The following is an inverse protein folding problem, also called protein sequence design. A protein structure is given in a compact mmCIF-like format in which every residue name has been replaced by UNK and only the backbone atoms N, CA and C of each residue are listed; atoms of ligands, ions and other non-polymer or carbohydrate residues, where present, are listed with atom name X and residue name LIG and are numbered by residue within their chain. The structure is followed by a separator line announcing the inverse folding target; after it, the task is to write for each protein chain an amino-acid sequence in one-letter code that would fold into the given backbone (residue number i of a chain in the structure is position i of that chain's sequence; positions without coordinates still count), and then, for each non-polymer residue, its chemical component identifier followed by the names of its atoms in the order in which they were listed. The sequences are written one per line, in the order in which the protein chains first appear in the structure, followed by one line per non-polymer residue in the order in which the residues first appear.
data_IF_046971518255
#
_entry.id   IF_046971518255
#
_cell.length_a   1.000
_cell.length_b   1.000
_cell.length_c   1.000
_cell.angle_alpha   90.00
_cell.angle_beta   90.00
_cell.angle_gamma   90.00
#
_symmetry.space_group_name_H-M   'P 1'
#
loop_
_entity.id
_entity.type
_entity.pdbx_description
1 polymer ?
#
# COMPACT_ATOMS: atom_id res chain seq x y z
N UNK A 1 0.54 -4.53 -3.79
CA UNK A 1 1.09 -5.21 -4.27
C UNK A 1 1.86 -4.83 -5.91
N UNK A 2 1.01 -4.99 -7.08
CA UNK A 2 1.02 -4.57 -8.35
C UNK A 2 1.54 -3.08 -8.17
N UNK A 3 1.00 -2.50 -7.65
CA UNK A 3 1.47 -1.20 -7.83
C UNK A 3 2.97 -0.87 -7.41
N UNK A 4 3.35 -1.39 -6.15
CA UNK A 4 4.92 -1.67 -5.81
C UNK A 4 5.56 -2.38 -6.45
N UNK A 5 5.08 -3.02 -7.40
CA UNK A 5 6.04 -4.16 -8.09
C UNK A 5 6.25 -2.91 -9.20
N UNK A 6 5.26 -2.27 -9.95
CA UNK A 6 5.53 -1.25 -10.64
C UNK A 6 6.46 0.08 -10.26
N UNK A 7 6.43 0.10 -9.36
CA UNK A 7 7.06 1.54 -8.70
C UNK A 7 8.66 1.15 -8.78
N UNK A 8 8.92 -0.58 -8.31
CA UNK A 8 10.27 -0.99 -8.27
C UNK A 8 10.88 -1.16 -9.14
N UNK A 9 10.17 -1.83 -10.59
CA UNK A 9 11.09 -2.06 -11.85
C UNK A 9 10.42 -1.40 -12.72
N UNK A 10 9.76 -0.61 -13.02
CA UNK A 10 9.76 0.71 -13.85
C UNK A 10 8.78 1.48 -13.70
N UNK A 11 10.31 2.22 -12.96
CA UNK A 11 9.46 3.69 -12.37
C UNK A 11 9.54 5.13 -13.26
N UNK A 12 9.73 4.88 -14.13
CA UNK A 12 9.37 5.92 -15.22
C UNK A 12 8.22 6.25 -15.35
N UNK A 13 7.44 5.35 -16.22
CA UNK A 13 5.63 5.81 -16.19
C UNK A 13 4.87 6.22 -15.00
N UNK A 14 5.01 5.41 -13.82
CA UNK A 14 4.78 6.28 -12.52
C UNK A 14 5.59 7.55 -12.11
N UNK A 15 6.61 7.71 -12.08
CA UNK A 15 7.33 9.10 -11.99
C UNK A 15 6.30 9.86 -12.44
N UNK A 16 6.25 9.89 -14.07
CA UNK A 16 5.97 10.75 -15.14
C UNK A 16 4.00 11.13 -14.76
N UNK A 17 3.45 10.31 -14.22
CA UNK A 17 2.36 10.40 -13.48
C UNK A 17 2.39 11.35 -12.10
N UNK A 18 3.11 10.69 -11.23
CA UNK A 18 3.42 11.36 -9.77
C UNK A 18 3.86 12.88 -9.63
N UNK A 19 5.13 13.39 -10.84
CA UNK A 19 5.60 13.71 -10.26
C UNK A 19 5.44 15.10 -11.46
N UNK A 20 4.83 14.94 -12.55
CA UNK A 20 4.37 15.53 -13.74
C UNK A 20 5.93 15.57 -15.11
N UNK A 21 6.55 15.01 -14.66
CA UNK A 21 7.89 15.30 -15.60
C UNK A 21 8.18 13.76 -16.21
N UNK A 22 8.57 13.82 -17.42
CA UNK A 22 8.40 12.43 -17.93
C UNK A 22 9.70 11.62 -17.71
N UNK A 23 10.54 12.46 -17.30
CA UNK A 23 12.09 11.66 -16.59
C UNK A 23 12.43 12.38 -15.70
N UNK A 24 12.20 11.25 -14.18
CA UNK A 24 11.77 12.32 -12.82
C UNK A 24 13.48 11.65 -12.71
N UNK A 25 14.02 13.06 -11.78
CA UNK A 25 15.23 13.29 -10.66
C UNK A 25 15.77 12.44 -10.29
N UNK A 26 17.26 11.73 -10.60
CA UNK A 26 17.77 10.23 -9.66
C UNK A 26 16.92 9.84 -8.54
N UNK A 27 16.77 11.01 -7.74
CA UNK A 27 16.09 11.22 -6.43
C UNK A 27 14.63 10.83 -6.46
N UNK A 28 14.20 11.32 -7.39
CA UNK A 28 12.64 10.98 -7.20
C UNK A 28 12.44 9.49 -7.57
N UNK A 29 13.38 8.82 -8.75
CA UNK A 29 13.28 7.58 -9.26
C UNK A 29 13.89 6.69 -8.06
N UNK A 30 14.65 6.68 -7.63
CA UNK A 30 15.39 6.46 -5.97
C UNK A 30 14.25 5.96 -5.36
N UNK A 31 13.38 7.28 -5.31
CA UNK A 31 12.04 7.24 -4.19
C UNK A 31 11.10 6.15 -4.30
N UNK A 32 10.83 6.03 -5.59
CA UNK A 32 9.90 5.30 -6.11
C UNK A 32 10.22 3.88 -6.16
N UNK A 33 11.55 3.37 -6.59
CA UNK A 33 11.72 2.12 -6.32
C UNK A 33 11.81 2.08 -4.71
N UNK A 34 12.54 3.03 -3.89
CA UNK A 34 12.12 2.50 -2.30
C UNK A 34 11.01 1.76 -1.78
N UNK A 35 9.66 2.86 -2.31
CA UNK A 35 8.76 2.52 -2.00
C UNK A 35 8.02 1.32 -2.65
N UNK A 36 8.40 0.95 -3.67
CA UNK A 36 8.18 -0.55 -4.34
C UNK A 36 8.60 -1.56 -3.58
N UNK A 37 9.91 -1.35 -3.47
CA UNK A 37 10.50 -2.20 -2.99
C UNK A 37 10.12 -2.65 -0.86
N UNK A 38 9.75 -1.57 -0.46
CA UNK A 38 9.06 -1.56 0.82
C UNK A 38 7.67 -2.50 0.88
N UNK A 39 6.70 -1.97 -0.40
CA UNK A 39 5.54 -2.99 -0.94
C UNK A 39 5.74 -4.28 -1.22
N UNK A 40 6.97 -4.76 -1.71
CA UNK A 40 7.37 -5.82 -1.88
C UNK A 40 7.67 -6.76 -0.35
N UNK A 41 8.56 -6.40 0.05
CA UNK A 41 8.87 -6.74 1.35
C UNK A 41 7.83 -7.13 2.02
N UNK A 42 6.69 -6.20 2.63
CA UNK A 42 5.40 -6.37 3.08
C UNK A 42 4.97 -7.16 2.77
N UNK A 43 4.47 -7.09 1.01
CA UNK A 43 3.79 -8.79 0.68
C UNK A 43 4.27 -10.23 1.16
N UNK A 44 5.63 -10.38 0.38
CA UNK A 44 6.39 -11.09 0.84
C UNK A 44 6.28 -11.64 2.77
N UNK A 45 6.43 -11.06 3.21
CA UNK A 45 6.44 -10.78 4.48
C UNK A 45 4.74 -11.53 4.87
N UNK A 46 3.78 -10.93 4.20
CA UNK A 46 2.32 -11.21 4.25
C UNK A 46 2.27 -12.52 3.45
N UNK A 47 2.94 -13.15 2.40
CA UNK A 47 2.25 -14.30 1.73
C UNK A 47 3.27 -15.36 2.62
N UNK A 48 4.20 -15.12 3.15
CA UNK A 48 4.66 -16.30 4.77
C UNK A 48 4.14 -16.43 5.59
N UNK A 49 3.34 -15.23 6.08
CA UNK A 49 2.08 -15.40 7.12
C UNK A 49 0.95 -14.77 7.20
N UNK A 50 0.18 -15.67 6.13
CA UNK A 50 -1.15 -15.42 5.58
C UNK A 50 -1.89 -15.48 6.38
N UNK A 51 -1.99 -15.08 7.91
CA UNK A 51 -2.91 -15.03 9.04
C UNK A 51 -3.74 -13.85 9.10
N UNK A 52 -4.81 -14.54 9.36
CA UNK A 52 -5.79 -12.42 8.89
C UNK A 52 -5.29 -11.75 10.28
N UNK A 53 -5.13 -11.92 11.63
CA UNK A 53 -4.03 -11.11 12.45
C UNK A 53 -2.59 -10.95 12.06
N UNK A 54 -1.70 -11.12 10.65
CA UNK A 54 -0.67 -10.59 10.42
C UNK A 54 0.09 -9.40 10.74
N UNK A 55 1.19 -9.67 11.27
CA UNK A 55 1.72 -7.97 11.23
C UNK A 55 2.08 -7.14 9.98
N UNK A 56 2.56 -8.67 9.00
CA UNK A 56 2.20 -7.56 8.20
C UNK A 56 1.14 -7.40 7.02
N UNK A 57 0.47 -7.55 7.46
CA UNK A 57 -1.06 -7.11 7.06
C UNK A 57 -1.25 -5.68 7.72
N UNK A 58 -0.70 -5.15 9.16
CA UNK A 58 -1.37 -4.51 9.83
C UNK A 58 -0.27 -3.31 9.41
N UNK A 59 1.13 -3.68 9.27
CA UNK A 59 2.10 -2.32 8.44
C UNK A 59 1.93 -2.11 7.04
N UNK A 60 0.97 -2.98 6.13
CA UNK A 60 0.86 -2.75 4.63
C UNK A 60 -0.13 -1.51 4.98
N UNK A 61 -1.30 -1.90 5.67
CA UNK A 61 -2.10 -0.80 6.44
C UNK A 61 -2.10 0.28 6.63
N UNK A 62 -0.95 0.02 7.52
CA UNK A 62 -0.28 1.67 7.94
C UNK A 62 0.72 2.38 6.95
N UNK A 63 1.60 1.66 5.59
CA UNK A 63 2.32 2.51 5.00
C UNK A 63 1.30 2.79 4.09
N UNK A 64 0.05 2.16 3.79
CA UNK A 64 -0.57 2.55 3.30
C UNK A 64 -1.50 4.07 3.17
N UNK A 65 -1.93 3.97 4.56
CA UNK A 65 -2.37 5.49 5.23
C UNK A 65 -1.30 6.28 5.58
N UNK A 66 0.12 6.46 5.36
CA UNK A 66 0.80 7.12 5.40
C UNK A 66 1.28 7.78 4.26
N UNK A 67 1.24 6.67 2.79
CA UNK A 67 1.22 7.35 1.59
C UNK A 67 0.13 8.42 1.01
N UNK A 68 -0.74 7.86 1.62
CA UNK A 68 -2.33 8.51 1.55
C UNK A 68 -2.02 9.90 1.92
N UNK A 69 -1.76 10.30 3.18
CA UNK A 69 -1.66 10.99 4.27
C UNK A 69 -0.26 12.38 3.62
N UNK A 70 0.91 11.87 3.00
CA UNK A 70 1.76 12.37 2.53
C UNK A 70 1.18 12.80 1.53
N UNK A 71 0.74 12.10 -0.37
CA UNK A 71 0.06 12.46 -0.93
C UNK A 71 -0.88 13.64 -0.52
N UNK A 72 -1.85 13.49 0.29
CA UNK A 72 -2.77 14.70 0.51
C UNK A 72 -1.79 15.73 1.41
N UNK A 73 -0.77 15.90 1.46
CA UNK A 73 -0.27 17.30 2.05
C UNK A 73 0.66 17.63 0.97
N UNK A 74 1.01 16.85 -0.26
CA UNK A 74 1.78 17.43 -1.07
C UNK A 74 0.69 17.48 -2.02
N UNK A 75 -0.96 17.40 -2.23
CA UNK A 75 -1.14 17.47 -3.22
C UNK A 75 -1.26 18.94 -3.90
N UNK A 76 -1.21 19.81 -3.47
CA UNK A 76 -1.30 21.37 -3.82
C UNK A 76 0.10 21.59 -4.63
N UNK A 77 1.19 20.66 -4.75
CA UNK A 77 2.47 21.04 -5.40
C UNK A 77 2.40 19.56 -6.16
N UNK A 78 1.59 18.88 -7.02
CA UNK A 78 1.58 17.43 -7.30
C UNK A 78 0.84 18.01 -9.01
N UNK A 79 0.23 17.32 -10.25
CA UNK A 79 -0.02 17.05 -10.60
C UNK A 79 -1.43 16.30 -10.37
N UNK A 80 -2.81 17.04 -10.78
CA UNK A 80 -4.05 16.46 -10.54
C UNK A 80 -3.87 14.95 -10.16
N UNK A 81 -3.70 14.84 -10.97
CA UNK A 81 -3.88 12.90 -12.01
C UNK A 81 -3.09 12.16 -10.94
N UNK A 82 -1.72 12.82 -10.75
CA UNK A 82 -0.89 11.58 -9.68
C UNK A 82 -1.44 12.03 -8.13
N UNK A 83 -1.79 12.97 -7.77
CA UNK A 83 -2.58 13.09 -6.12
C UNK A 83 -4.17 12.45 -6.00
N UNK A 84 -4.80 12.51 -7.24
CA UNK A 84 -5.63 11.71 -7.23
C UNK A 84 -5.39 9.96 -7.51
N UNK A 85 -4.75 9.72 -7.95
CA UNK A 85 -4.19 8.02 -8.10
C UNK A 85 -3.66 7.64 -6.90
N UNK A 86 -2.79 8.73 -6.96
CA UNK A 86 -2.05 8.42 -5.32
C UNK A 86 -3.04 8.11 -4.04
N UNK A 87 -3.89 8.98 -3.55
CA UNK A 87 -4.91 9.16 -2.55
C UNK A 87 -5.56 7.89 -2.75
N UNK A 88 -6.58 7.87 -3.90
CA UNK A 88 -7.70 6.59 -4.38
C UNK A 88 -6.60 5.15 -4.08
N UNK A 89 -5.82 5.60 -4.54
CA UNK A 89 -4.86 4.05 -4.32
C UNK A 89 -4.51 3.76 -3.00
N UNK A 90 -3.90 4.57 -2.20
CA UNK A 90 -3.51 4.56 -1.00
C UNK A 90 -4.69 4.01 0.43
N UNK A 91 -5.95 4.95 -0.20
CA UNK A 91 -7.20 4.57 0.77
C UNK A 91 -8.25 3.44 0.36
N UNK A 92 -7.74 2.55 -1.30
CA UNK A 92 -8.63 0.98 -1.54
C UNK A 92 -7.53 0.17 -0.89
N UNK A 93 -6.42 0.37 -0.89
CA UNK A 93 -5.29 -0.63 -0.51
C UNK A 93 -5.55 -0.69 1.53
N UNK A 94 -5.54 0.17 1.73
CA UNK A 94 -6.23 0.50 3.54
C UNK A 94 -7.24 0.01 3.85
N UNK A 95 -8.50 0.24 2.76
CA UNK A 95 -9.75 -0.20 3.15
C UNK A 95 -9.92 -1.76 3.08
N UNK A 96 -9.35 -2.37 1.94
CA UNK A 96 -9.06 -3.77 1.72
C UNK A 96 -8.57 -4.71 3.21
N UNK A 97 -7.09 -3.81 3.34
CA UNK A 97 -6.69 -4.56 4.63
C UNK A 97 -7.14 -4.51 5.72
N UNK A 98 -8.33 -3.32 5.99
CA UNK A 98 -9.07 -3.57 7.33
C UNK A 98 -10.00 -4.62 7.11
N UNK A 99 -10.79 -4.42 5.82
CA UNK A 99 -12.12 -5.84 5.89
C UNK A 99 -11.54 -7.27 5.81
N UNK A 100 -9.82 -7.48 5.67
CA UNK A 100 -9.14 -8.68 5.51
C UNK A 100 -9.41 -8.57 7.43
N UNK A 101 -8.76 -7.81 8.01
CA UNK A 101 -8.41 -7.89 9.54
C UNK A 101 -9.69 -7.95 10.06
N UNK A 102 -10.83 -7.60 9.68
CA UNK A 102 -12.44 -7.75 10.06
C UNK A 102 -12.92 -9.32 10.06
N UNK A 103 -12.98 -9.49 8.74
CA UNK A 103 -13.54 -11.10 8.17
C UNK A 103 -12.55 -12.02 9.01
N UNK A 104 -11.12 -11.78 8.96
CA UNK A 104 -10.12 -12.61 10.00
C UNK A 104 -10.59 -12.75 11.35
N UNK A 105 -11.43 -11.89 11.71
CA UNK A 105 -11.34 -11.74 13.49
C UNK A 105 -13.27 -12.22 13.92
N UNK A 106 -13.72 -12.22 12.82
CA UNK A 106 -15.29 -12.96 12.69
C UNK A 106 -14.99 -14.30 12.67
N UNK A 107 -14.23 -14.84 11.98
CA UNK A 107 -13.82 -16.42 11.44
C UNK A 107 -13.32 -16.95 13.15
N UNK A 108 -12.34 -16.10 13.39
CA UNK A 108 -11.73 -16.45 14.74
C UNK A 108 -13.00 -16.78 15.96
N UNK A 109 -13.94 -15.87 16.02
CA UNK A 109 -14.68 -15.62 17.07
C UNK A 109 -15.53 -17.26 16.93
N UNK A 110 -16.24 -17.52 15.71
CA UNK A 110 -17.56 -18.49 15.51
C UNK A 110 -16.70 -19.87 15.70
N UNK A 111 -15.19 -19.99 15.05
CA UNK A 111 -14.70 -21.14 15.87
C UNK A 111 -14.02 -21.62 17.01
N UNK A 112 -13.99 -20.26 17.82
CA UNK A 112 -13.80 -20.62 19.36
C UNK A 112 -15.11 -20.94 20.10
N UNK A 113 -16.43 -19.88 19.39
CA UNK A 113 -18.06 -20.26 19.86
C UNK A 113 -18.43 -21.63 19.86
N UNK A 114 -18.07 -22.42 19.07
CA UNK A 114 -18.06 -23.79 17.98
C UNK A 114 -17.44 -25.08 19.08
N UNK A 115 -16.49 -24.93 19.76
CA UNK A 115 -15.14 -25.41 20.23
C UNK A 115 -15.68 -25.04 22.10
N UNK A 116 -16.71 -24.28 21.96
CA UNK A 116 -17.66 -24.59 23.68
C UNK A 116 -18.97 -24.72 24.15
N UNK A 117 -19.08 -25.15 22.96
CA UNK A 117 -20.63 -26.02 23.20
C UNK A 117 -20.62 -27.58 23.30
#
# INVERSE_FOLDING_TARGET
MALGLWLALAPQRPGELWFGEPDPPAAGTALLRCVGGRDLGIGLGLTANATPDSLWLRVGILADVIDGVATLAASRQMPRAGALVGFVGATAYSVIGILMLRAGRDRTADRSGIAQG
#
